data_IF_626512436216
#
_entry.id   IF_626512436216
#
_cell.length_a   1.000
_cell.length_b   1.000
_cell.length_c   1.000
_cell.angle_alpha   90.00
_cell.angle_beta   90.00
_cell.angle_gamma   90.00
#
_symmetry.space_group_name_H-M   'P 1'
#
loop_
_entity.id
_entity.type
_entity.pdbx_description
1 polymer ?
#
# COMPACT_ATOMS: atom_id res chain seq x y z
N UNK A 1 14.14 6.02 -0.05
CA UNK A 1 13.32 5.94 -1.55
C UNK A 1 12.33 5.50 -1.08
N UNK A 2 11.82 4.19 -0.97
CA UNK A 2 11.05 3.18 -0.81
C UNK A 2 10.32 3.93 0.56
N UNK A 3 10.63 3.99 1.47
CA UNK A 3 9.55 5.11 2.77
C UNK A 3 8.86 6.00 2.68
N UNK A 4 9.73 6.95 1.25
CA UNK A 4 8.62 8.31 0.92
C UNK A 4 7.66 7.96 -0.13
N UNK A 5 7.72 7.09 -1.08
CA UNK A 5 7.31 6.63 -1.81
C UNK A 5 5.88 5.93 -0.95
N UNK A 6 5.95 4.99 -0.09
CA UNK A 6 4.77 4.79 0.35
C UNK A 6 4.05 6.04 1.40
N UNK A 7 4.85 6.55 1.81
CA UNK A 7 4.13 7.76 2.79
C UNK A 7 3.36 8.72 1.97
N UNK A 8 3.77 9.10 0.28
CA UNK A 8 3.13 9.97 -0.67
C UNK A 8 1.70 9.16 -1.24
N UNK A 9 2.16 7.63 -1.29
CA UNK A 9 0.99 6.98 -1.52
C UNK A 9 -0.39 6.59 -0.57
N UNK A 10 0.45 6.61 0.64
CA UNK A 10 -0.74 6.73 1.89
C UNK A 10 -1.70 7.83 1.80
N UNK A 11 -0.92 9.02 1.75
CA UNK A 11 -1.26 10.44 2.09
C UNK A 11 -2.17 10.64 0.50
N UNK A 12 -1.66 10.70 -0.80
CA UNK A 12 -3.01 10.48 -2.00
C UNK A 12 -4.71 9.83 -1.25
N UNK A 13 -4.22 8.31 -1.33
CA UNK A 13 -4.88 7.66 -0.95
C UNK A 13 -6.09 7.82 0.20
N UNK A 14 -5.40 8.52 1.37
CA UNK A 14 -6.46 8.98 2.28
C UNK A 14 -6.83 10.41 1.87
N UNK A 15 -6.68 11.55 1.34
CA UNK A 15 -7.35 11.89 0.72
C UNK A 15 -8.43 11.91 0.05
N UNK A 16 -8.11 10.62 -0.76
CA UNK A 16 -9.13 10.49 -2.30
C UNK A 16 -10.34 9.57 -1.52
N UNK A 17 -10.18 8.63 -0.34
CA UNK A 17 -10.99 8.47 0.55
C UNK A 17 -12.23 9.02 1.38
N UNK A 18 -11.16 10.19 1.94
CA UNK A 18 -11.95 10.95 2.21
C UNK A 18 -13.47 12.07 1.74
N UNK A 19 -12.71 12.20 0.35
CA UNK A 19 -13.39 13.11 -0.53
C UNK A 19 -14.65 11.91 -1.17
N UNK A 20 -14.38 10.77 -0.99
CA UNK A 20 -15.48 9.92 -1.28
C UNK A 20 -16.06 9.62 -0.30
N UNK A 21 -15.80 9.33 0.79
CA UNK A 21 -16.89 9.02 2.06
C UNK A 21 -17.53 10.45 2.30
N UNK A 22 -17.40 11.82 1.58
CA UNK A 22 -18.11 13.19 1.89
C UNK A 22 -18.88 12.87 1.07
N UNK A 23 -18.77 12.15 -0.19
CA UNK A 23 -19.62 12.10 -1.22
C UNK A 23 -20.93 11.17 -1.47
N UNK A 24 -20.70 10.84 0.14
CA UNK A 24 -21.86 9.82 0.40
C UNK A 24 -21.31 7.92 -0.39
N UNK A 25 -20.35 7.95 -0.80
CA UNK A 25 -19.57 6.35 -1.19
C UNK A 25 -19.48 5.81 0.08
N UNK A 26 -19.73 5.46 0.81
CA UNK A 26 -19.68 4.63 1.99
C UNK A 26 -19.52 2.88 1.56
N UNK A 27 -18.70 2.26 2.18
CA UNK A 27 -18.51 0.62 2.20
C UNK A 27 -20.03 -0.32 2.17
N UNK A 28 -20.86 0.67 2.78
CA UNK A 28 -22.13 -0.28 2.61
C UNK A 28 -22.65 0.13 1.19
N UNK A 29 -22.74 1.06 0.47
CA UNK A 29 -23.81 1.24 -1.08
C UNK A 29 -23.68 0.26 -2.07
N UNK A 30 -22.37 -0.21 -1.93
CA UNK A 30 -22.50 -1.23 -3.20
C UNK A 30 -21.54 -2.47 -2.57
N UNK A 31 -21.40 -3.59 -3.15
CA UNK A 31 -20.76 -4.21 -3.17
C UNK A 31 -18.90 -4.09 -3.82
N UNK A 32 -19.41 -3.24 -4.85
CA UNK A 32 -18.22 -2.92 -5.48
C UNK A 32 -16.87 -2.36 -4.30
N UNK A 33 -17.92 -0.88 -4.13
CA UNK A 33 -17.43 0.15 -3.19
C UNK A 33 -16.09 -0.78 -1.85
N UNK A 34 -17.50 -2.01 -0.88
CA UNK A 34 -16.97 -2.97 0.06
C UNK A 34 -15.82 -3.44 -0.40
N UNK A 35 -15.87 -4.20 -1.68
CA UNK A 35 -14.27 -5.13 -2.04
C UNK A 35 -13.53 -3.63 -2.41
N UNK A 36 -13.62 -2.66 -2.92
CA UNK A 36 -12.60 -1.65 -3.07
C UNK A 36 -11.79 -1.17 -2.47
N UNK A 37 -12.59 -0.59 -0.79
CA UNK A 37 -12.45 -0.51 0.32
C UNK A 37 -11.64 -1.57 1.24
N UNK A 38 -12.29 -2.89 1.29
CA UNK A 38 -11.28 -3.74 1.76
C UNK A 38 -10.05 -3.90 1.13
N UNK A 39 -10.10 -4.11 -0.41
CA UNK A 39 -8.69 -4.58 -1.13
C UNK A 39 -7.75 -3.63 -1.21
N UNK A 40 -8.22 -2.07 -0.68
CA UNK A 40 -7.41 -1.23 -1.08
C UNK A 40 -6.75 -1.25 0.62
N UNK A 41 -7.30 -1.32 1.70
CA UNK A 41 -7.33 -0.65 3.06
C UNK A 41 -6.25 -2.23 3.65
N UNK A 42 -6.85 -3.56 2.87
CA UNK A 42 -5.54 -4.68 3.13
C UNK A 42 -3.99 -4.04 2.58
N UNK A 43 -3.68 -3.49 1.10
CA UNK A 43 -2.93 -3.42 0.57
C UNK A 43 -2.28 -1.97 1.13
N UNK A 44 -2.54 -1.19 1.76
CA UNK A 44 -2.09 -0.01 2.68
C UNK A 44 -1.56 -0.63 4.09
N UNK A 45 -2.18 -1.68 4.71
CA UNK A 45 -1.76 -2.49 5.82
C UNK A 45 -0.60 -2.67 5.74
N UNK A 46 -0.13 -3.88 4.25
CA UNK A 46 0.97 -4.48 3.64
C UNK A 46 2.28 -3.18 3.28
N UNK A 47 2.00 -2.20 2.80
CA UNK A 47 3.01 -1.04 3.23
C UNK A 47 3.27 -0.55 4.18
N UNK A 48 2.43 -0.37 5.14
CA UNK A 48 2.73 0.13 6.34
C UNK A 48 3.71 -1.14 6.55
N UNK A 49 3.03 -1.92 7.07
CA UNK A 49 4.42 -3.38 7.60
C UNK A 49 5.75 -3.34 6.71
N UNK A 50 5.66 -2.99 5.03
CA UNK A 50 6.83 -3.56 4.71
C UNK A 50 7.61 -2.05 4.94
N UNK A 51 7.13 -0.60 5.62
CA UNK A 51 8.06 0.55 5.55
C UNK A 51 8.09 0.46 6.78
N UNK A 52 7.71 0.01 7.91
CA UNK A 52 7.91 -0.49 9.39
C UNK A 52 9.55 -1.29 9.26
N UNK A 53 8.87 -2.45 9.08
CA UNK A 53 9.90 -3.50 8.58
C UNK A 53 11.64 -2.56 8.19
N UNK A 54 11.51 -2.16 6.81
CA UNK A 54 12.37 -1.38 5.84
C UNK A 54 12.96 -0.13 6.42
N UNK A 55 12.50 0.36 7.66
CA UNK A 55 12.67 1.39 8.85
C UNK A 55 13.88 0.57 9.97
N UNK A 56 13.58 -0.29 10.60
CA UNK A 56 13.98 -1.13 11.12
C UNK A 56 15.52 -2.00 10.76
N UNK A 57 15.78 -2.18 9.53
CA UNK A 57 16.48 -2.73 8.52
C UNK A 57 17.25 -1.89 8.61
N UNK A 58 16.69 -0.76 8.00
CA UNK A 58 17.73 0.77 7.67
C UNK A 58 18.53 0.81 9.39
N UNK A 59 18.05 0.82 10.56
CA UNK A 59 18.77 1.10 11.60
C UNK A 59 19.47 -0.10 11.64
N UNK A 60 19.54 -1.48 11.79
CA UNK A 60 20.51 -2.64 11.66
C UNK A 60 21.34 -2.25 10.74
N UNK A 61 21.31 -1.97 9.76
CA UNK A 61 22.75 -2.07 8.76
C UNK A 61 23.71 -0.79 9.14
N UNK A 62 23.49 0.27 9.51
CA UNK A 62 23.88 1.49 10.21
C UNK A 62 24.95 0.37 11.01
N UNK A 63 24.61 -0.50 12.09
CA UNK A 63 24.97 -1.40 12.93
C UNK A 63 26.02 -2.66 12.53
N UNK A 64 26.11 -2.44 11.10
CA UNK A 64 27.29 -3.86 10.21
C UNK A 64 26.20 -5.00 9.77
N UNK A 65 24.96 -5.09 10.18
CA UNK A 65 24.88 -6.44 10.19
C UNK A 65 23.85 -6.74 8.59
N UNK A 66 23.80 -7.38 8.17
CA UNK A 66 23.48 -8.40 7.12
C UNK A 66 22.44 -7.82 5.90
N UNK A 67 23.57 -7.70 4.85
CA UNK A 67 22.97 -6.90 3.42
C UNK A 67 22.09 -7.71 2.75
N UNK A 68 21.92 -9.21 3.40
CA UNK A 68 20.73 -10.20 2.63
C UNK A 68 19.34 -10.01 3.03
N UNK A 69 19.46 -9.35 4.33
CA UNK A 69 17.96 -8.89 4.61
C UNK A 69 17.18 -7.40 4.15
N UNK A 70 18.27 -6.85 3.31
CA UNK A 70 17.64 -5.75 2.19
C UNK A 70 17.53 -6.42 1.35
N UNK A 71 17.90 -7.26 0.71
CA UNK A 71 17.54 -7.55 -0.82
C UNK A 71 16.54 -8.85 -0.57
N UNK A 72 15.92 -9.49 0.99
CA UNK A 72 14.45 -9.44 1.32
C UNK A 72 13.63 -8.73 1.13
N UNK A 73 14.38 -7.68 1.74
CA UNK A 73 12.74 -6.61 1.67
C UNK A 73 12.99 -5.73 0.15
N UNK A 74 13.54 -6.05 -0.15
CA UNK A 74 13.41 -5.54 -1.26
C UNK A 74 12.37 -6.21 -2.68
N UNK A 75 12.41 -7.46 -2.32
CA UNK A 75 11.75 -8.16 -3.34
C UNK A 75 10.00 -8.40 -2.52
N UNK A 76 10.06 -7.97 -1.34
CA UNK A 76 9.16 -8.18 -0.76
C UNK A 76 8.26 -6.64 -0.86
N UNK A 77 8.87 -5.53 -1.12
CA UNK A 77 8.57 -4.26 -2.11
C UNK A 77 8.05 -4.22 -3.46
N UNK A 78 8.41 -4.70 -3.86
CA UNK A 78 8.17 -5.48 -5.17
C UNK A 78 7.22 -6.06 -5.38
N UNK A 79 6.81 -7.18 -4.75
CA UNK A 79 5.78 -8.16 -4.74
C UNK A 79 4.69 -7.36 -4.37
N UNK A 80 4.82 -6.54 -3.26
CA UNK A 80 3.80 -5.32 -3.22
C UNK A 80 3.04 -4.49 -4.55
N UNK A 81 3.99 -3.63 -4.58
CA UNK A 81 4.00 -3.18 -6.15
C UNK A 81 3.49 -3.40 -6.98
N UNK A 82 4.02 -4.92 -7.38
CA UNK A 82 3.36 -5.86 -8.50
C UNK A 82 1.99 -6.33 -8.24
N UNK A 83 1.36 -6.59 -7.00
CA UNK A 83 -0.15 -6.93 -6.55
C UNK A 83 -0.77 -5.39 -6.88
N UNK A 84 -0.36 -4.14 -6.70
CA UNK A 84 -0.85 -3.03 -7.15
C UNK A 84 -1.21 -3.00 -8.10
N UNK A 85 -0.34 -3.22 -9.28
CA UNK A 85 -0.19 -3.06 -10.60
C UNK A 85 -1.51 -4.00 -11.47
N UNK A 86 -1.65 -5.20 -10.38
CA UNK A 86 -2.61 -5.93 -11.03
C UNK A 86 -3.97 -5.06 -10.66
N UNK A 87 -4.21 -4.26 -9.51
CA UNK A 87 -5.35 -4.24 -8.34
C UNK A 87 -5.86 -2.70 -9.42
N UNK A 88 -4.84 -1.99 -9.28
CA UNK A 88 -5.38 -0.85 -10.06
C UNK A 88 -6.22 -1.03 -11.55
N UNK A 89 -5.85 -1.39 -12.43
CA UNK A 89 -7.06 -1.84 -13.63
C UNK A 89 -7.94 -2.68 -12.92
N UNK A 90 -8.29 -3.13 -12.39
CA UNK A 90 -9.64 -4.06 -11.91
C UNK A 90 -10.55 -3.18 -11.19
N UNK A 91 -9.87 -2.31 -10.17
CA UNK A 91 -10.84 -1.61 -9.67
C UNK A 91 -10.93 -0.15 -10.57
N UNK A 92 -10.32 0.28 -11.28
CA UNK A 92 -10.25 2.06 -12.19
C UNK A 92 -10.68 1.14 -13.80
N UNK A 93 -10.69 0.44 -14.07
CA UNK A 93 -10.52 -0.38 -15.52
C UNK A 93 -12.26 -1.32 -15.77
N UNK A 94 -12.23 -1.80 -15.01
CA UNK A 94 -13.30 -2.53 -14.36
C UNK A 94 -14.55 -2.12 -13.70
N UNK A 95 -14.86 -1.18 -14.25
CA UNK A 95 -16.06 0.15 -13.84
C UNK A 95 -17.35 -0.61 -15.09
N UNK A 96 -17.56 -1.89 -14.84
CA UNK A 96 -19.02 -2.40 -15.53
C UNK A 96 -20.38 -1.37 -14.65
#
# INVERSE_FOLDING_TARGET
>A
AFIIAGLVFLGIKTYEYTGKILHGHTITENLFWSFYYTMTGLHALHVIGGMVIMALISFDIRKGYNYQRVELIGIYWHFVDLIWIFLFPLLYIANF
#
